data_IF_071310227895
#
_entry.id   IF_071310227895
#
_cell.length_a   1.000
_cell.length_b   1.000
_cell.length_c   1.000
_cell.angle_alpha   90.00
_cell.angle_beta   90.00
_cell.angle_gamma   90.00
#
_symmetry.space_group_name_H-M   'P 1'
#
loop_
_entity.id
_entity.type
_entity.pdbx_description
1 polymer ?
#
# COMPACT_ATOMS: atom_id res chain seq x y z
N UNK A 1 29.15 12.35 45.25
CA UNK A 1 28.39 11.40 45.28
C UNK A 1 28.44 10.87 44.00
N UNK A 2 29.20 9.64 43.42
CA UNK A 2 29.17 9.00 42.23
C UNK A 2 28.87 7.95 42.02
N UNK A 3 27.80 7.51 41.19
CA UNK A 3 27.57 6.09 40.17
C UNK A 3 27.10 6.25 39.27
N UNK A 4 28.17 6.73 37.57
CA UNK A 4 28.89 5.01 37.21
C UNK A 4 27.76 4.90 35.67
N UNK A 5 28.56 5.60 34.72
CA UNK A 5 27.66 4.60 33.42
C UNK A 5 28.39 3.79 33.38
N UNK A 6 27.52 2.92 32.51
CA UNK A 6 27.64 1.94 31.77
C UNK A 6 27.51 1.82 30.40
N UNK A 7 28.54 1.38 29.72
CA UNK A 7 28.72 1.30 28.11
C UNK A 7 29.12 -0.14 27.90
N UNK A 8 28.56 -0.67 27.20
CA UNK A 8 28.04 -1.78 26.54
C UNK A 8 28.70 -1.43 24.92
N UNK A 9 29.77 -1.95 24.81
CA UNK A 9 30.00 -2.44 23.35
C UNK A 9 29.87 -3.81 22.96
N UNK A 10 29.38 -3.95 21.49
CA UNK A 10 29.01 -5.58 20.71
C UNK A 10 28.51 -4.95 19.73
N UNK A 11 30.02 -5.25 18.77
CA UNK A 11 29.73 -5.74 17.50
C UNK A 11 28.91 -6.16 16.40
N UNK A 12 28.16 -6.55 15.51
CA UNK A 12 28.10 -7.46 14.90
C UNK A 12 27.95 -7.28 13.39
N UNK A 13 28.64 -7.29 12.53
CA UNK A 13 28.46 -7.58 11.22
C UNK A 13 28.13 -8.72 10.56
N UNK A 14 27.07 -8.45 10.17
CA UNK A 14 26.09 -9.95 9.71
C UNK A 14 25.52 -9.48 8.18
N UNK A 15 26.11 -9.23 7.19
CA UNK A 15 25.66 -9.72 5.83
C UNK A 15 24.77 -10.83 5.50
N UNK A 16 23.08 -11.28 5.47
CA UNK A 16 23.00 -11.99 5.21
C UNK A 16 21.49 -11.22 3.85
N UNK A 17 22.30 -12.12 2.47
CA UNK A 17 21.35 -11.94 1.59
C UNK A 17 20.09 -13.27 1.93
N UNK A 18 18.79 -12.62 1.83
CA UNK A 18 18.12 -12.92 2.11
C UNK A 18 17.66 -13.64 0.42
N UNK A 19 18.32 -14.62 0.08
CA UNK A 19 18.10 -15.79 -0.65
C UNK A 19 16.69 -15.78 -1.12
N UNK A 20 16.47 -16.11 -2.30
CA UNK A 20 14.49 -16.46 -2.68
C UNK A 20 14.72 -18.02 -2.57
N UNK A 21 13.66 -18.23 -1.45
CA UNK A 21 13.18 -19.32 -1.13
C UNK A 21 12.43 -19.89 -2.19
N UNK A 22 13.06 -21.01 -3.55
CA UNK A 22 12.65 -21.58 -3.87
C UNK A 22 12.22 -22.71 -2.78
N UNK A 23 10.50 -23.15 -2.60
CA UNK A 23 9.88 -24.52 -2.24
C UNK A 23 10.27 -25.26 -2.62
N UNK A 24 11.51 -26.12 -2.52
CA UNK A 24 11.48 -27.59 -2.95
C UNK A 24 10.05 -28.74 -2.36
N UNK A 25 8.61 -28.83 -2.91
CA UNK A 25 8.02 -29.86 -2.09
C UNK A 25 8.82 -31.44 -1.94
N UNK A 26 8.85 -31.47 -1.20
CA UNK A 26 9.59 -32.99 -1.32
C UNK A 26 7.92 -33.61 -1.10
N UNK A 27 7.34 -34.21 -1.87
CA UNK A 27 6.04 -35.56 -1.68
C UNK A 27 7.09 -36.72 -0.84
N UNK A 28 6.59 -36.84 -0.10
CA UNK A 28 6.72 -38.30 0.57
C UNK A 28 5.96 -39.38 0.71
N UNK A 29 6.17 -39.77 -0.44
CA UNK A 29 5.46 -40.78 -1.45
C UNK A 29 4.88 -41.71 -0.50
N UNK A 30 3.50 -42.63 0.16
CA UNK A 30 3.15 -43.58 0.46
C UNK A 30 2.76 -44.47 -0.78
N UNK A 31 4.06 -45.63 -0.69
CA UNK A 31 3.86 -46.78 -1.24
C UNK A 31 2.70 -47.11 -1.39
N UNK A 32 1.78 -47.51 -2.71
CA UNK A 32 0.83 -48.62 -3.12
C UNK A 32 1.42 -49.00 -4.61
N UNK A 33 1.42 -50.24 -4.63
CA UNK A 33 1.92 -50.99 -5.63
C UNK A 33 0.87 -50.97 -6.97
N UNK A 34 1.34 -50.71 -8.39
CA UNK A 34 0.92 -51.06 -9.62
C UNK A 34 1.24 -50.52 -10.85
N UNK A 35 2.33 -51.15 -11.46
CA UNK A 35 2.56 -51.40 -12.22
C UNK A 35 2.64 -49.68 -13.72
N UNK A 36 3.69 -48.88 -13.38
CA UNK A 36 3.28 -47.75 -14.89
C UNK A 36 4.88 -48.04 -15.14
N UNK A 37 5.13 -48.24 -16.33
CA UNK A 37 5.68 -48.39 -17.48
C UNK A 37 6.77 -46.93 -17.39
N UNK A 38 7.56 -46.85 -16.94
CA UNK A 38 8.80 -45.50 -17.36
C UNK A 38 8.83 -45.57 -18.75
N UNK A 39 8.11 -43.97 -19.61
CA UNK A 39 8.39 -43.73 -20.95
C UNK A 39 9.17 -42.58 -20.62
N UNK A 40 10.57 -42.38 -20.97
CA UNK A 40 11.34 -41.34 -21.26
C UNK A 40 11.05 -40.64 -22.09
N UNK A 41 10.60 -39.44 -20.90
CA UNK A 41 9.99 -37.95 -21.89
C UNK A 41 10.30 -36.88 -21.16
N UNK A 42 11.19 -36.12 -21.68
CA UNK A 42 11.55 -34.80 -20.53
C UNK A 42 9.92 -34.46 -20.94
N UNK A 43 9.71 -34.27 -19.44
CA UNK A 43 9.06 -33.53 -18.48
C UNK A 43 9.44 -32.41 -18.55
N UNK A 44 9.38 -30.97 -19.18
CA UNK A 44 9.43 -29.79 -18.86
C UNK A 44 8.64 -29.40 -17.86
N UNK A 45 8.91 -29.32 -16.54
CA UNK A 45 7.52 -29.01 -15.14
C UNK A 45 7.26 -27.78 -15.30
N UNK A 46 6.45 -27.61 -16.66
CA UNK A 46 6.36 -25.58 -16.75
C UNK A 46 5.16 -25.54 -15.20
N UNK A 47 5.72 -25.41 -14.29
CA UNK A 47 4.93 -24.55 -13.19
C UNK A 47 4.08 -23.74 -13.81
N UNK A 48 2.57 -24.11 -13.91
CA UNK A 48 1.64 -23.32 -13.87
C UNK A 48 1.52 -22.23 -13.04
N UNK A 49 2.20 -21.27 -13.61
CA UNK A 49 2.65 -20.05 -12.78
C UNK A 49 1.05 -19.66 -12.27
N UNK A 50 0.38 -19.69 -11.07
CA UNK A 50 -0.47 -18.86 -10.88
C UNK A 50 -0.75 -17.96 -11.15
N UNK A 51 -2.02 -17.56 -11.64
CA UNK A 51 -1.88 -16.24 -12.55
C UNK A 51 -2.17 -14.80 -11.64
N UNK A 52 -0.89 -14.53 -11.19
CA UNK A 52 -0.84 -13.54 -10.05
C UNK A 52 -1.75 -12.59 -10.21
N UNK A 53 -2.56 -12.27 -9.51
CA UNK A 53 -3.59 -10.62 -9.65
C UNK A 53 -2.85 -9.53 -9.89
N UNK A 54 -3.60 -9.02 -10.96
CA UNK A 54 -2.67 -7.96 -11.49
C UNK A 54 -3.54 -6.70 -11.42
N UNK A 55 -2.54 -5.32 -11.29
CA UNK A 55 -3.54 -3.90 -11.22
C UNK A 55 -2.30 -3.91 -12.16
N UNK A 56 -2.31 -3.22 -13.57
CA UNK A 56 -1.94 -2.26 -14.92
C UNK A 56 -2.16 -1.17 -14.33
N UNK A 57 -1.76 0.08 -14.47
CA UNK A 57 -1.54 1.47 -14.09
C UNK A 57 -0.93 2.04 -15.94
N UNK A 58 -1.89 2.60 -15.87
CA UNK A 58 -1.99 3.44 -17.27
C UNK A 58 -0.97 5.11 -16.38
N UNK A 59 -0.24 5.42 -17.15
CA UNK A 59 0.34 6.70 -17.23
C UNK A 59 -0.41 7.92 -16.64
N UNK A 60 -1.50 8.07 -17.39
CA UNK A 60 -2.46 8.65 -16.21
C UNK A 60 -3.20 8.46 -14.98
N UNK A 61 -2.90 6.92 -15.03
CA UNK A 61 -3.54 6.45 -13.33
C UNK A 61 -1.86 7.36 -13.01
N UNK A 62 -1.06 7.19 -12.85
CA UNK A 62 0.18 7.53 -12.11
C UNK A 62 0.30 8.97 -12.03
N UNK A 63 -0.17 9.81 -13.17
CA UNK A 63 -0.32 11.46 -12.73
C UNK A 63 -1.40 11.47 -12.14
N UNK A 64 -2.63 10.76 -12.24
CA UNK A 64 -3.89 10.81 -10.76
C UNK A 64 -3.25 10.82 -9.43
N UNK A 65 -2.30 9.45 -8.93
CA UNK A 65 -2.02 9.36 -7.85
C UNK A 65 -1.46 10.34 -7.32
N UNK A 66 -0.19 10.98 -8.14
CA UNK A 66 0.70 11.98 -7.63
C UNK A 66 -0.18 13.06 -7.29
N UNK A 67 -1.80 13.61 -7.96
CA UNK A 67 -2.44 14.87 -7.81
C UNK A 67 -3.38 14.53 -6.18
N UNK A 68 -3.30 13.28 -6.24
CA UNK A 68 -4.27 12.91 -4.76
C UNK A 68 -3.42 12.70 -3.76
N UNK A 69 -1.81 12.24 -4.11
CA UNK A 69 -0.73 11.73 -3.02
C UNK A 69 -0.24 13.78 -2.54
N UNK A 70 -0.60 14.75 -3.84
CA UNK A 70 0.17 15.75 -2.96
C UNK A 70 -0.85 17.10 -2.69
N UNK A 71 -2.51 16.30 -2.45
CA UNK A 71 -3.43 17.37 -1.46
C UNK A 71 -3.29 15.88 -0.30
N UNK A 72 -3.00 15.36 -0.16
CA UNK A 72 -2.82 14.26 1.00
C UNK A 72 -1.92 14.69 1.99
N UNK A 73 -0.45 14.37 1.41
CA UNK A 73 0.60 14.39 2.45
C UNK A 73 1.05 15.90 2.78
N UNK A 74 1.22 15.97 4.18
CA UNK A 74 1.77 16.94 4.39
C UNK A 74 3.55 16.91 4.49
N UNK A 75 3.93 17.81 3.39
CA UNK A 75 4.49 18.54 2.67
C UNK A 75 5.91 18.42 3.48
N UNK A 76 5.91 18.74 4.87
CA UNK A 76 6.52 19.57 6.36
C UNK A 76 7.58 18.48 6.75
N UNK A 77 6.87 16.93 6.29
CA UNK A 77 7.10 15.90 7.23
C UNK A 77 8.75 15.67 7.14
N UNK A 78 9.41 15.34 7.69
CA UNK A 78 10.81 14.68 7.34
C UNK A 78 11.07 13.23 7.28
N UNK A 79 12.00 12.75 6.78
CA UNK A 79 12.38 11.29 6.16
C UNK A 79 12.38 10.68 7.69
N UNK A 80 12.05 9.70 8.15
CA UNK A 80 10.97 8.71 7.29
C UNK A 80 9.71 8.77 7.25
N UNK A 81 9.07 10.03 7.57
CA UNK A 81 7.84 10.16 8.07
C UNK A 81 7.13 10.41 6.88
N UNK A 82 8.13 11.68 5.66
CA UNK A 82 7.62 11.69 4.69
C UNK A 82 7.07 10.53 3.67
N UNK A 83 8.01 9.94 3.47
CA UNK A 83 7.86 8.93 2.29
C UNK A 83 6.83 8.10 2.95
N UNK A 84 6.85 7.19 4.18
CA UNK A 84 5.65 6.58 4.76
C UNK A 84 4.17 7.10 4.55
N UNK A 85 4.32 7.92 4.62
CA UNK A 85 3.18 8.70 4.78
C UNK A 85 2.68 9.36 3.11
N UNK A 86 3.36 9.05 2.02
CA UNK A 86 3.36 8.73 0.20
C UNK A 86 2.75 7.48 0.55
N UNK A 87 3.58 6.64 0.91
CA UNK A 87 3.67 5.13 0.50
C UNK A 87 2.07 4.57 0.78
N UNK A 88 1.60 5.27 2.30
CA UNK A 88 -0.01 4.55 2.53
C UNK A 88 -0.98 5.26 1.61
N UNK A 89 -0.74 6.06 1.44
CA UNK A 89 -1.66 7.07 0.59
C UNK A 89 -1.60 6.37 -0.81
N UNK A 90 -0.58 5.88 -1.43
CA UNK A 90 -0.67 5.46 -2.69
C UNK A 90 -0.87 3.90 -2.31
N UNK A 91 -0.71 3.14 -1.92
CA UNK A 91 -1.10 1.53 -1.42
C UNK A 91 -2.50 1.45 -0.91
N UNK A 92 -3.03 2.76 -0.59
CA UNK A 92 -4.57 2.88 -0.39
C UNK A 92 -5.06 2.92 -1.62
N UNK A 93 -4.89 4.00 -2.23
CA UNK A 93 -5.23 4.48 -3.49
C UNK A 93 -5.68 2.89 -4.41
N UNK A 94 -4.29 2.18 -4.52
CA UNK A 94 -4.30 0.75 -5.47
C UNK A 94 -5.17 -0.14 -5.24
N UNK A 95 -4.77 -0.51 -3.55
CA UNK A 95 -5.92 -1.31 -2.38
C UNK A 95 -7.37 -1.63 -3.29
N UNK A 96 -8.00 0.23 -2.77
CA UNK A 96 -9.21 0.44 -3.48
C UNK A 96 -9.28 0.38 -5.02
N UNK A 97 -8.70 0.46 -5.48
CA UNK A 97 -8.55 0.17 -7.29
C UNK A 97 -8.85 -0.90 -6.91
N UNK A 98 -7.89 -2.22 -6.89
CA UNK A 98 -8.00 -3.54 -6.63
C UNK A 98 -9.41 -4.31 -5.98
N UNK A 99 -9.95 -3.73 -4.61
CA UNK A 99 -11.21 -4.15 -4.32
C UNK A 99 -12.15 -3.93 -4.95
N UNK A 100 -12.28 -3.50 -6.39
CA UNK A 100 -13.22 -3.17 -7.12
C UNK A 100 -14.79 -2.57 -6.73
N UNK A 101 -14.34 -2.01 -5.22
CA UNK A 101 -15.55 -1.80 -4.52
C UNK A 101 -15.85 -0.40 -5.11
N UNK A 102 -15.10 0.33 -5.37
CA UNK A 102 -15.16 2.18 -6.06
C UNK A 102 -15.20 1.92 -7.43
N UNK A 103 -14.99 0.75 -8.30
CA UNK A 103 -14.07 0.85 -9.53
C UNK A 103 -13.26 1.02 -10.05
N UNK A 104 -12.94 1.09 -10.64
CA UNK A 104 -11.23 1.69 -11.75
C UNK A 104 -10.85 2.88 -10.85
N UNK A 105 -9.25 3.22 -11.27
CA UNK A 105 -8.57 3.75 -10.41
C UNK A 105 -9.39 5.63 -10.51
N UNK A 106 -9.91 5.85 -11.54
CA UNK A 106 -10.85 7.34 -12.22
C UNK A 106 -11.39 7.83 -10.90
N UNK A 107 -12.22 6.58 -10.57
CA UNK A 107 -13.54 6.08 -10.04
C UNK A 107 -12.80 6.57 -8.11
N UNK A 108 -11.95 5.77 -8.00
CA UNK A 108 -11.37 5.83 -6.31
C UNK A 108 -10.85 7.11 -6.05
N UNK A 109 -10.30 7.60 -7.03
CA UNK A 109 -9.75 9.47 -7.28
C UNK A 109 -10.26 10.09 -6.64
N UNK A 110 -12.01 10.30 -7.87
CA UNK A 110 -12.84 11.16 -7.41
C UNK A 110 -13.65 11.09 -6.86
N UNK A 111 -13.70 9.90 -5.97
CA UNK A 111 -14.53 9.02 -4.98
C UNK A 111 -15.04 10.17 -4.14
N UNK A 112 -16.34 10.59 -3.98
CA UNK A 112 -16.78 11.89 -3.53
C UNK A 112 -16.57 11.80 -1.69
N UNK A 113 -15.70 12.65 -1.44
CA UNK A 113 -15.61 13.21 -0.39
C UNK A 113 -14.81 12.37 0.71
N UNK A 114 -13.87 11.34 -0.29
CA UNK A 114 -12.50 10.66 0.23
C UNK A 114 -11.59 11.58 0.08
N UNK A 115 -11.42 12.34 -1.11
CA UNK A 115 -10.05 13.13 -1.24
C UNK A 115 -10.40 14.32 -1.10
N UNK A 116 -10.74 15.35 0.27
CA UNK A 116 -11.54 16.68 0.05
C UNK A 116 -10.85 17.88 -0.95
N UNK A 117 -9.74 17.43 -1.33
CA UNK A 117 -9.10 19.06 -2.01
C UNK A 117 -9.56 18.00 -3.62
N UNK A 118 -10.05 17.17 -4.10
CA UNK A 118 -10.04 16.81 -5.29
C UNK A 118 -11.49 16.64 -5.69
N UNK A 119 -12.63 16.10 -4.30
CA UNK A 119 -14.12 15.83 -4.46
C UNK A 119 -14.86 15.69 -3.16
N UNK A 120 -14.60 16.96 -2.47
CA UNK A 120 -14.90 16.92 -1.29
C UNK A 120 -16.37 17.62 -1.22
N UNK A 121 -17.15 18.69 -0.58
CA UNK A 121 -17.57 19.49 -0.30
C UNK A 121 -17.41 20.65 -0.89
N UNK A 122 -17.90 21.68 -1.53
CA UNK A 122 -17.86 22.52 -2.08
C UNK A 122 -17.50 23.75 -1.08
N UNK A 123 -17.36 23.95 0.07
CA UNK A 123 -17.12 24.42 1.40
C UNK A 123 -15.95 24.60 1.66
N UNK A 124 -15.22 23.85 1.26
CA UNK A 124 -13.30 23.21 1.10
C UNK A 124 -12.93 24.08 0.09
N UNK A 125 -14.29 24.31 -0.88
CA UNK A 125 -13.04 25.05 -1.97
C UNK A 125 -12.14 23.68 -3.29
N UNK A 126 -13.01 22.31 -3.15
CA UNK A 126 -11.98 21.26 -4.40
C UNK A 126 -11.82 22.27 -5.47
N UNK A 127 -10.79 21.04 -6.23
CA UNK A 127 -10.62 21.35 -7.55
C UNK A 127 -12.39 20.74 -8.22
N UNK A 128 -12.98 19.87 -7.61
CA UNK A 128 -13.82 18.86 -8.31
C UNK A 128 -13.63 17.56 -8.83
N UNK A 129 -12.39 17.57 -9.31
CA UNK A 129 -11.90 16.22 -10.05
C UNK A 129 -10.67 16.17 -10.05
N UNK A 130 -9.68 15.09 -10.45
CA UNK A 130 -8.64 14.95 -10.21
C UNK A 130 -7.99 15.46 -11.37
N UNK A 131 -8.74 15.29 -12.68
CA UNK A 131 -8.74 16.36 -14.13
C UNK A 131 -8.86 17.56 -14.14
N UNK A 132 -9.14 18.36 -13.11
CA UNK A 132 -9.50 19.59 -12.59
C UNK A 132 -8.67 20.42 -12.26
N UNK A 133 -7.26 19.47 -11.58
CA UNK A 133 -6.32 20.01 -10.67
C UNK A 133 -5.30 19.61 -11.76
N UNK A 134 -4.75 21.35 -11.91
CA UNK A 134 -3.47 21.11 -13.33
C UNK A 134 -2.25 20.90 -12.68
N UNK A 135 -1.81 20.50 -13.36
CA UNK A 135 -0.10 19.59 -12.97
C UNK A 135 0.50 20.43 -12.87
N UNK A 136 0.97 21.47 -13.11
CA UNK A 136 1.43 22.98 -12.16
C UNK A 136 1.53 22.54 -10.79
N UNK A 137 0.23 22.21 -10.20
CA UNK A 137 -0.09 21.97 -8.49
C UNK A 137 0.59 20.70 -8.04
N UNK A 138 0.95 19.93 -8.61
CA UNK A 138 1.94 18.97 -8.52
C UNK A 138 2.90 19.01 -7.80
N UNK A 139 3.24 18.54 -6.60
CA UNK A 139 4.55 18.60 -5.92
C UNK A 139 5.39 17.72 -6.36
N UNK A 140 6.67 18.32 -6.53
CA UNK A 140 7.58 17.83 -7.14
C UNK A 140 8.35 16.66 -6.52
N UNK A 141 8.20 17.32 -4.87
CA UNK A 141 8.86 16.04 -4.38
C UNK A 141 7.98 15.11 -3.90
N UNK A 142 6.92 14.43 -3.86
CA UNK A 142 5.92 14.07 -3.66
C UNK A 142 5.66 13.12 -4.81
N UNK A 143 5.75 13.73 -6.07
CA UNK A 143 6.30 13.12 -7.44
C UNK A 143 7.17 12.29 -7.80
N UNK A 144 8.09 12.89 -7.21
CA UNK A 144 9.36 11.83 -7.30
C UNK A 144 9.00 10.62 -5.98
N UNK A 145 8.46 10.72 -4.64
CA UNK A 145 8.78 9.78 -3.88
C UNK A 145 7.44 8.78 -4.61
N UNK A 146 6.04 9.44 -5.18
CA UNK A 146 5.36 8.51 -5.90
C UNK A 146 5.82 7.54 -6.67
N UNK A 147 6.34 8.03 -7.97
CA UNK A 147 7.24 7.00 -9.11
C UNK A 147 8.18 6.23 -8.61
N UNK A 148 9.03 6.79 -7.36
CA UNK A 148 9.52 5.42 -6.46
C UNK A 148 9.44 4.52 -6.10
N UNK A 149 8.12 4.97 -5.60
CA UNK A 149 7.23 3.99 -4.62
C UNK A 149 6.15 3.13 -5.71
N UNK A 150 6.25 3.53 -6.67
CA UNK A 150 5.22 2.49 -7.83
C UNK A 150 6.61 1.60 -8.50
N UNK A 151 7.51 2.08 -8.44
CA UNK A 151 8.48 1.39 -9.17
C UNK A 151 9.12 -0.07 -8.31
N UNK A 152 9.17 0.47 -7.11
CA UNK A 152 9.31 -0.34 -6.13
C UNK A 152 7.85 -1.61 -5.80
N UNK A 153 6.68 -0.75 -5.55
CA UNK A 153 5.82 -1.78 -5.98
C UNK A 153 5.60 -2.91 -7.01
N UNK A 154 5.88 -2.16 -7.92
CA UNK A 154 5.74 -2.72 -9.57
C UNK A 154 7.37 -4.31 -9.29
N UNK A 155 8.33 -3.79 -8.73
CA UNK A 155 9.73 -4.83 -8.42
C UNK A 155 8.69 -6.10 -7.30
N UNK A 156 7.82 -6.14 -6.83
CA UNK A 156 7.37 -6.56 -5.98
C UNK A 156 7.04 -6.85 -4.20
N UNK A 157 7.51 -5.34 -4.11
CA UNK A 157 7.77 -4.51 -2.57
C UNK A 157 6.03 -4.85 -2.05
N UNK A 158 5.96 -5.71 -0.86
CA UNK A 158 4.07 -5.29 -0.41
C UNK A 158 3.83 -4.09 -0.01
N UNK A 159 2.13 -3.81 0.01
CA UNK A 159 2.00 -2.73 0.50
C UNK A 159 2.38 -2.38 1.50
N UNK A 160 2.58 -0.86 1.84
CA UNK A 160 2.83 -0.32 3.30
C UNK A 160 1.91 -0.40 4.31
N UNK A 161 1.13 -0.52 3.73
CA UNK A 161 -0.51 -0.57 5.00
C UNK A 161 -1.01 -1.71 4.74
N UNK A 162 -0.61 -3.24 3.91
CA UNK A 162 -1.14 -4.23 3.72
C UNK A 162 -2.31 -4.22 2.83
N UNK A 163 -3.31 -4.80 3.15
CA UNK A 163 -4.92 -4.72 2.45
C UNK A 163 -5.94 -3.64 2.44
N UNK A 164 -5.25 -2.91 3.60
CA UNK A 164 -6.24 -1.56 3.96
C UNK A 164 -6.35 -0.59 3.13
N UNK A 165 -7.97 -0.50 3.19
CA UNK A 165 -9.16 0.45 2.39
C UNK A 165 -9.46 2.01 2.90
N UNK A 166 -8.59 2.09 3.99
CA UNK A 166 -9.11 3.48 5.22
C UNK A 166 -7.61 4.01 5.87
N UNK A 167 -8.12 5.53 5.49
CA UNK A 167 -7.49 5.92 6.54
C UNK A 167 -7.80 7.04 6.90
N UNK A 168 -7.10 7.90 8.50
CA UNK A 168 -7.59 8.74 8.90
C UNK A 168 -7.03 9.80 9.64
N UNK A 169 -6.89 10.78 9.78
CA UNK A 169 -6.22 11.34 10.90
C UNK A 169 -7.37 11.82 12.06
N UNK A 170 -7.03 11.41 13.15
CA UNK A 170 -8.60 11.60 14.37
C UNK A 170 -8.72 12.89 14.98
N UNK A 171 -6.82 13.54 14.34
CA UNK A 171 -7.22 15.07 14.64
C UNK A 171 -8.16 15.90 13.89
N UNK A 172 -8.53 15.89 12.57
CA UNK A 172 -8.91 16.26 11.97
C UNK A 172 -10.17 15.59 11.29
N UNK A 173 -10.80 14.54 11.59
CA UNK A 173 -11.58 13.83 11.51
C UNK A 173 -13.05 14.33 12.24
N UNK A 174 -14.18 14.52 11.51
CA UNK A 174 -15.15 14.46 12.47
C UNK A 174 -15.91 13.46 13.35
N UNK A 175 -16.63 14.40 14.29
CA UNK A 175 -17.17 13.23 15.53
C UNK A 175 -18.01 12.24 14.95
N UNK A 176 -18.62 12.46 14.27
CA UNK A 176 -19.16 11.37 13.02
C UNK A 176 -18.59 10.29 12.90
N UNK A 177 -17.73 10.17 11.98
CA UNK A 177 -16.52 9.94 11.00
C UNK A 177 -15.83 9.12 12.09
N UNK A 178 -15.18 9.69 13.45
CA UNK A 178 -14.54 9.14 14.63
C UNK A 178 -15.79 7.55 15.45
N UNK A 179 -16.62 7.93 15.50
CA UNK A 179 -17.96 7.20 16.15
C UNK A 179 -18.34 6.19 15.44
N UNK A 180 -18.53 6.36 14.10
CA UNK A 180 -18.59 5.46 12.80
C UNK A 180 -18.01 4.40 12.17
N UNK A 181 -16.79 4.51 12.05
CA UNK A 181 -15.51 3.80 11.63
C UNK A 181 -13.80 4.23 12.40
N UNK A 182 -13.73 5.30 12.40
CA UNK A 182 -12.29 5.72 12.84
C UNK A 182 -11.78 5.44 13.52
N UNK A 183 -12.30 5.16 15.31
CA UNK A 183 -11.94 4.58 16.35
C UNK A 183 -11.39 2.96 15.99
N UNK A 184 -12.51 2.77 15.22
CA UNK A 184 -12.03 1.03 14.82
C UNK A 184 -10.27 1.00 14.12
N UNK A 185 -10.30 1.91 13.20
CA UNK A 185 -9.23 1.94 11.97
C UNK A 185 -8.10 2.20 12.84
N UNK A 186 -8.01 3.04 14.02
CA UNK A 186 -6.93 3.75 14.89
C UNK A 186 -6.41 2.37 16.08
N UNK A 187 -7.90 1.90 16.27
CA UNK A 187 -7.18 0.96 17.05
C UNK A 187 -6.66 -0.65 16.02
N UNK A 188 -6.82 -0.51 15.18
CA UNK A 188 -6.31 -1.63 13.60
C UNK A 188 -4.72 -1.26 13.40
N UNK A 189 -4.68 -0.10 12.56
CA UNK A 189 -3.51 0.78 12.77
C UNK A 189 -2.31 0.92 13.38
N UNK A 190 -2.94 0.61 14.96
CA UNK A 190 -2.13 0.57 16.63
C UNK A 190 -1.65 -0.70 16.66
N UNK A 191 -2.58 -1.90 16.33
CA UNK A 191 -2.14 -2.99 16.49
C UNK A 191 -1.07 -3.91 15.30
N UNK A 192 -1.10 -3.36 14.30
CA UNK A 192 -0.29 -3.43 12.96
C UNK A 192 0.47 -3.04 12.79
N UNK A 193 0.76 -1.85 13.34
CA UNK A 193 2.21 -0.79 12.81
C UNK A 193 1.11 0.18 11.40
N UNK A 194 0.76 0.25 10.89
CA UNK A 194 0.37 0.79 10.18
C UNK A 194 -0.10 2.78 10.04
N UNK A 195 0.79 2.86 10.87
CA UNK A 195 0.45 4.10 11.11
C UNK A 195 1.47 5.34 10.46
N UNK A 196 1.61 6.13 9.61
CA UNK A 196 1.76 6.77 8.96
C UNK A 196 2.18 7.66 8.74
N UNK A 197 3.28 8.69 9.18
CA UNK A 197 3.54 10.28 9.19
C UNK A 197 4.40 10.53 10.11
N UNK A 198 3.80 11.69 11.32
CA UNK A 198 4.41 12.17 12.61
C UNK A 198 3.78 13.06 13.23
N UNK A 199 3.65 13.42 14.44
CA UNK A 199 2.92 14.06 15.26
C UNK A 199 1.20 14.44 15.13
N UNK A 200 1.42 15.94 14.61
CA UNK A 200 -0.41 16.16 14.36
C UNK A 200 -0.85 15.39 12.61
N UNK A 201 0.42 15.42 12.19
CA UNK A 201 0.46 15.01 10.53
C UNK A 201 0.57 13.48 10.74
N UNK A 202 -0.36 12.56 10.86
CA UNK A 202 -0.49 11.24 11.25
C UNK A 202 -1.24 10.47 10.76
N UNK A 203 -1.81 9.55 10.06
CA UNK A 203 -2.69 8.39 8.92
C UNK A 203 -2.17 7.43 9.64
N UNK A 204 -3.51 7.13 10.23
CA UNK A 204 -3.80 5.47 10.43
C UNK A 204 -4.59 4.82 9.50
N UNK A 205 -4.07 3.67 9.13
CA UNK A 205 -4.33 2.56 8.49
C UNK A 205 -5.12 1.34 8.57
N UNK A 206 -6.29 1.49 8.30
CA UNK A 206 -6.94 -0.07 8.89
C UNK A 206 -8.65 -0.11 7.63
N UNK A 207 -9.15 -0.85 7.95
CA UNK A 207 -10.63 -1.13 7.14
C UNK A 207 -12.05 -1.15 7.83
N UNK A 208 -12.88 -0.04 7.50
CA UNK A 208 -13.79 -0.41 8.01
C UNK A 208 -14.70 -1.49 8.07
N UNK A 209 -15.61 -1.51 9.23
CA UNK A 209 -16.23 -3.24 9.11
C UNK A 209 -16.97 -3.39 8.08
N UNK A 210 -17.65 -2.26 7.45
CA UNK A 210 -18.55 -2.54 5.85
C UNK A 210 -17.58 -3.11 5.19
N UNK A 211 -16.43 -2.52 4.67
CA UNK A 211 -15.35 -2.69 3.28
C UNK A 211 -14.57 -3.60 3.73
N UNK A 212 -14.46 -4.73 4.88
CA UNK A 212 -13.95 -5.72 5.54
C UNK A 212 -13.77 -6.64 4.17
N UNK A 213 -15.23 -7.31 3.79
CA UNK A 213 -15.72 -7.91 2.79
C UNK A 213 -14.77 -7.50 1.33
N UNK A 214 -14.38 -6.19 0.68
CA UNK A 214 -13.42 -5.89 -0.27
C UNK A 214 -12.46 -5.89 -0.09
N UNK A 215 -11.46 -6.05 0.76
CA UNK A 215 -10.23 -6.25 0.88
C UNK A 215 -9.62 -6.92 0.05
N UNK A 216 -8.84 -6.37 -1.01
CA UNK A 216 -8.11 -7.11 -2.23
C UNK A 216 -7.11 -8.64 -1.45
N UNK A 217 -7.28 -9.39 -2.10
CA UNK A 217 -6.12 -10.32 -2.01
C UNK A 217 -4.37 -9.73 -3.00
N UNK A 218 -3.47 -10.73 -2.51
CA UNK A 218 -2.39 -10.35 -2.76
C UNK A 218 -2.25 -10.03 -4.24
N UNK A 219 -1.83 -8.50 -4.75
CA UNK A 219 -1.72 -8.39 -6.19
C UNK A 219 -0.29 -7.79 -6.45
N UNK A 220 -0.20 -8.03 -7.80
CA UNK A 220 1.23 -7.57 -8.09
C UNK A 220 0.77 -5.67 -9.34
N UNK A 221 1.94 -4.78 -8.95
CA UNK A 221 1.52 -3.50 -9.79
C UNK A 221 2.52 -3.64 -11.29
N UNK A 222 1.84 -3.41 -12.27
CA UNK A 222 2.66 -3.66 -13.11
C UNK A 222 2.37 -1.93 -14.06
N UNK A 223 3.19 -1.15 -14.13
CA UNK A 223 3.65 0.19 -15.12
C UNK A 223 3.30 -0.27 -16.57
N UNK A 224 2.11 0.33 -17.17
CA UNK A 224 2.40 0.65 -18.47
C UNK A 224 3.00 1.42 -19.01
N UNK A 225 4.16 1.25 -20.50
CA UNK A 225 5.14 2.01 -20.99
C UNK A 225 4.59 3.26 -21.57
#
# INVERSE_FOLDING_TARGET
MAAKFIEWFGSFTKILATASVIAIVAVHGQSMNSNVRFNSGTACIEAASEAFDVLTLSRQDIVDIKKVATTEVVKSLKSPAFENQVHGVVDTILNRTRSGHWGALKNVVNAKNQFSAIAGPQSLRPYGSVDKMPNRAISSKVAAEVDRWLEMRARGVPSSVGDNLNYLNPLYSSQSSLRGWGWSVVAQARKSGYVMGAGKATHYHGTSRDLVKYKPSAFRVVIQD
#
